data_IF_181430065202
#
_entry.id   IF_181430065202
#
_cell.length_a   1.000
_cell.length_b   1.000
_cell.length_c   1.000
_cell.angle_alpha   90.00
_cell.angle_beta   90.00
_cell.angle_gamma   90.00
#
_symmetry.space_group_name_H-M   'P 1'
#
loop_
_entity.id
_entity.type
_entity.pdbx_description
1 polymer ?
#
# COMPACT_ATOMS: atom_id res chain seq x y z
N UNK A 1 -5.09 33.21 10.48
CA UNK A 1 -5.65 31.73 10.63
C UNK A 1 -5.02 30.67 9.45
N UNK A 2 -3.66 30.02 10.01
CA UNK A 2 -2.74 29.56 8.27
C UNK A 2 -3.39 28.46 8.18
N UNK A 3 -4.49 27.78 7.41
CA UNK A 3 -5.05 26.67 7.36
C UNK A 3 -4.21 25.76 6.35
N UNK A 4 -3.13 25.89 6.13
CA UNK A 4 -2.25 24.89 5.75
C UNK A 4 -1.28 23.87 6.69
N UNK A 5 -1.37 24.27 7.75
CA UNK A 5 -1.09 23.74 9.10
C UNK A 5 -1.34 22.69 9.50
N UNK A 6 -2.76 22.67 9.46
CA UNK A 6 -3.34 21.86 9.59
C UNK A 6 -3.43 20.30 9.07
N UNK A 7 -4.09 20.48 7.76
CA UNK A 7 -4.06 19.67 6.45
C UNK A 7 -3.10 18.79 6.48
N UNK A 8 -1.41 19.41 6.67
CA UNK A 8 -0.69 18.99 6.87
C UNK A 8 -0.63 17.69 7.91
N UNK A 9 -1.16 17.58 8.71
CA UNK A 9 -1.20 16.76 9.89
C UNK A 9 -1.73 15.18 9.23
N UNK A 10 -2.98 15.27 8.66
CA UNK A 10 -3.51 14.43 8.05
C UNK A 10 -2.93 14.20 6.59
N UNK A 11 -2.11 15.08 5.76
CA UNK A 11 -2.05 14.34 4.58
C UNK A 11 -0.84 14.09 4.39
N UNK A 12 -0.06 13.90 5.41
CA UNK A 12 1.84 13.64 5.72
C UNK A 12 1.11 11.70 5.85
N UNK A 13 1.44 11.22 4.67
CA UNK A 13 1.80 9.86 4.79
C UNK A 13 2.90 9.23 4.90
N UNK A 14 3.32 9.01 6.71
CA UNK A 14 4.23 8.40 6.70
C UNK A 14 4.57 6.89 6.29
N UNK A 15 5.15 7.13 4.95
CA UNK A 15 5.60 5.33 4.62
C UNK A 15 6.23 4.33 5.15
N UNK A 16 7.11 4.98 6.16
CA UNK A 16 7.37 4.27 7.28
C UNK A 16 6.69 3.47 8.42
N UNK A 17 6.15 4.23 8.68
CA UNK A 17 4.74 3.82 9.80
C UNK A 17 3.59 3.16 9.79
N UNK A 18 3.35 2.96 7.67
CA UNK A 18 2.81 2.10 7.10
C UNK A 18 3.01 0.63 7.45
N UNK A 19 1.32 -0.03 7.73
CA UNK A 19 1.52 -1.55 8.41
C UNK A 19 1.69 -1.90 6.78
N UNK A 20 2.77 -2.49 6.46
CA UNK A 20 3.01 -3.34 4.91
C UNK A 20 2.77 -4.54 5.07
N UNK A 21 2.07 -5.01 4.62
CA UNK A 21 2.38 -7.11 4.21
C UNK A 21 3.18 -7.38 3.44
N UNK A 22 4.06 -8.53 4.14
CA UNK A 22 4.61 -9.19 2.60
C UNK A 22 3.66 -9.93 1.91
N UNK A 23 3.27 -9.82 0.88
CA UNK A 23 2.18 -10.70 -0.26
C UNK A 23 2.95 -11.17 -1.17
N UNK A 24 2.38 -12.58 -1.63
CA UNK A 24 3.35 -12.99 -2.97
C UNK A 24 2.21 -12.82 -4.33
N UNK A 25 2.58 -12.76 -5.17
CA UNK A 25 1.52 -12.48 -6.43
C UNK A 25 1.13 -13.74 -6.68
N UNK A 26 0.11 -14.33 -6.86
CA UNK A 26 -0.64 -16.27 -7.28
C UNK A 26 -0.54 -16.09 -8.86
N UNK A 27 -0.28 -14.83 -9.72
CA UNK A 27 -0.06 -15.36 -10.99
C UNK A 27 1.47 -15.34 -11.35
N UNK A 28 2.71 -14.37 -10.65
CA UNK A 28 4.28 -14.50 -11.30
C UNK A 28 4.71 -15.08 -9.58
N UNK A 29 4.36 -15.31 -8.48
CA UNK A 29 5.14 -15.89 -7.54
C UNK A 29 6.09 -15.07 -7.00
N UNK A 30 6.15 -13.39 -7.35
CA UNK A 30 6.91 -12.56 -7.12
C UNK A 30 6.29 -12.04 -5.30
N UNK A 31 7.19 -11.59 -5.02
CA UNK A 31 6.99 -11.53 -3.34
C UNK A 31 7.56 -9.81 -3.11
N UNK A 32 6.38 -9.08 -2.68
CA UNK A 32 6.48 -7.81 -2.17
C UNK A 32 5.44 -7.13 -1.00
N UNK A 33 6.13 -6.26 -0.63
CA UNK A 33 5.64 -5.82 0.13
C UNK A 33 4.40 -4.81 -0.46
N UNK A 34 3.05 -4.65 0.20
CA UNK A 34 1.89 -4.15 -0.11
C UNK A 34 0.68 -3.72 1.17
N UNK A 35 -0.17 -2.95 0.70
CA UNK A 35 -0.67 -2.16 1.83
C UNK A 35 -1.87 -2.62 1.18
N UNK A 36 -3.03 -2.88 2.59
CA UNK A 36 -4.63 -3.15 2.35
C UNK A 36 -4.55 -4.27 1.41
N UNK A 37 -6.02 -4.73 0.92
CA UNK A 37 -6.66 -5.89 0.66
C UNK A 37 -6.80 -5.81 -0.96
N UNK A 38 -6.43 -5.06 -1.32
CA UNK A 38 -6.65 -5.27 -3.05
C UNK A 38 -4.86 -4.74 -3.70
N UNK A 39 -4.50 -5.49 -4.52
CA UNK A 39 -3.23 -5.82 -4.43
C UNK A 39 -2.95 -6.03 -6.00
N UNK A 40 -1.98 -4.70 -6.73
CA UNK A 40 -1.55 -4.87 -8.06
C UNK A 40 -0.03 -5.43 -8.09
N UNK A 41 0.35 -6.44 -8.58
CA UNK A 41 1.71 -7.11 -9.13
C UNK A 41 2.33 -6.30 -9.97
N UNK A 42 3.49 -5.72 -9.07
CA UNK A 42 4.12 -4.53 -10.23
C UNK A 42 4.95 -5.53 -11.18
N UNK A 43 5.04 -6.83 -11.40
CA UNK A 43 6.04 -6.95 -12.54
C UNK A 43 4.44 -7.43 -13.56
N UNK A 44 3.55 -8.34 -13.18
CA UNK A 44 2.47 -9.02 -14.40
C UNK A 44 1.25 -8.10 -14.31
N UNK A 45 1.26 -6.80 -13.64
CA UNK A 45 -0.06 -6.36 -13.31
C UNK A 45 -0.78 -6.63 -13.13
N UNK A 46 -1.02 -7.58 -12.28
CA UNK A 46 -2.20 -8.53 -12.49
C UNK A 46 -2.69 -8.09 -10.61
N UNK A 47 -3.97 -7.65 -10.71
CA UNK A 47 -5.11 -7.20 -9.93
C UNK A 47 -5.56 -8.35 -9.09
N UNK A 48 -5.34 -8.60 -7.57
CA UNK A 48 -5.90 -9.68 -6.95
C UNK A 48 -6.04 -9.18 -5.27
N UNK A 49 -6.72 -9.95 -4.52
CA UNK A 49 -7.26 -9.10 -3.31
C UNK A 49 -6.94 -10.31 -2.38
N UNK A 50 -6.33 -9.98 -0.74
CA UNK A 50 -5.95 -10.97 0.29
C UNK A 50 -6.99 -11.18 0.68
N UNK A 51 -7.80 -12.07 1.28
CA UNK A 51 -8.72 -12.05 2.54
C UNK A 51 -8.06 -12.15 3.82
N UNK A 52 -7.90 -11.19 4.55
CA UNK A 52 -7.54 -11.65 6.28
C UNK A 52 -7.72 -12.97 6.87
#
# INVERSE_FOLDING_TARGET
MNFKNEISKYTTIDLDKLKTNKTKCPKCGKEFNSVGKKIICPECKYIFKISD
#
